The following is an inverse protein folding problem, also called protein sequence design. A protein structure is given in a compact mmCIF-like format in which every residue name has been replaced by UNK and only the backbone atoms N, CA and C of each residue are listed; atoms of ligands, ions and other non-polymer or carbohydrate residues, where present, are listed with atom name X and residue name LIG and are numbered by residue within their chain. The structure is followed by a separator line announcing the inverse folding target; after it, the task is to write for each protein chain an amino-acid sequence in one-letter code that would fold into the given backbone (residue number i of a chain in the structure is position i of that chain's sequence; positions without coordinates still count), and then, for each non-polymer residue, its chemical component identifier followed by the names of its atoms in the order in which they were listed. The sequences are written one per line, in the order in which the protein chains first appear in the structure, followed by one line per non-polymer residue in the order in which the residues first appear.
data_IF_462311764477
#
_entry.id   IF_462311764477
#
_cell.length_a   1.000
_cell.length_b   1.000
_cell.length_c   1.000
_cell.angle_alpha   90.00
_cell.angle_beta   90.00
_cell.angle_gamma   90.00
#
_symmetry.space_group_name_H-M   'P 1'
#
loop_
_entity.id
_entity.type
_entity.pdbx_description
1 polymer ?
#
# COMPACT_ATOMS: atom_id res chain seq x y z
N UNK A 1 4.54 -31.70 9.87
CA UNK A 1 3.69 -30.79 10.03
C UNK A 1 3.39 -29.90 9.17
N UNK A 2 2.07 -29.52 8.36
CA UNK A 2 1.76 -28.66 7.71
C UNK A 2 2.60 -27.61 7.53
N UNK A 3 3.52 -27.54 6.91
CA UNK A 3 4.19 -25.83 6.40
C UNK A 3 2.91 -25.12 5.98
N UNK A 4 1.94 -24.37 5.98
CA UNK A 4 1.10 -23.40 5.44
C UNK A 4 1.62 -21.98 5.17
N UNK A 5 2.54 -22.21 3.80
CA UNK A 5 2.76 -21.05 2.99
C UNK A 5 1.78 -20.25 2.77
N UNK A 6 1.46 -19.15 3.48
CA UNK A 6 0.18 -18.74 2.97
C UNK A 6 0.92 -17.52 1.83
N UNK A 7 1.03 -17.88 0.76
CA UNK A 7 1.44 -17.17 -0.06
C UNK A 7 0.28 -15.82 -0.65
N UNK A 8 0.93 -14.82 0.45
CA UNK A 8 0.69 -13.78 0.12
C UNK A 8 0.41 -12.75 -0.91
N UNK A 9 -0.68 -12.78 -2.10
CA UNK A 9 -0.28 -12.15 -3.56
C UNK A 9 -0.52 -11.08 -3.15
N UNK A 10 0.14 -9.96 -2.82
CA UNK A 10 -0.55 -8.86 -3.13
C UNK A 10 -1.16 -8.27 -4.55
N UNK A 11 -2.43 -7.53 -4.30
CA UNK A 11 -2.97 -6.66 -5.32
C UNK A 11 -1.83 -6.27 -6.51
N UNK A 12 -2.35 -6.27 -7.80
CA UNK A 12 -1.23 -5.37 -9.02
C UNK A 12 -1.18 -4.10 -8.53
N UNK A 13 -0.30 -3.40 -8.51
CA UNK A 13 0.43 -2.53 -8.24
C UNK A 13 -0.34 -1.13 -8.63
N UNK A 14 -1.07 -1.54 -10.10
CA UNK A 14 -1.75 -0.22 -10.04
C UNK A 14 -3.05 0.10 -9.74
N UNK A 15 -3.51 -1.29 -9.09
CA UNK A 15 -4.60 -1.12 -8.39
C UNK A 15 -5.06 -0.56 -7.57
N UNK A 16 -3.28 -1.59 -6.33
CA UNK A 16 -3.15 -1.10 -5.35
C UNK A 16 -3.07 0.56 -5.09
N UNK A 17 -2.42 0.58 -5.68
CA UNK A 17 -2.30 1.89 -5.83
C UNK A 17 -3.70 2.96 -5.94
N UNK A 18 -4.74 2.29 -6.82
CA UNK A 18 -5.78 3.47 -7.07
C UNK A 18 -6.53 3.07 -5.78
N UNK A 19 -6.55 2.07 -5.37
CA UNK A 19 -6.77 2.01 -3.72
C UNK A 19 -6.18 2.88 -2.94
N UNK A 20 -5.33 2.96 -2.16
CA UNK A 20 -4.38 4.17 -1.55
C UNK A 20 -4.66 5.62 -1.74
N UNK A 21 -4.54 5.78 -3.38
CA UNK A 21 -4.76 7.18 -3.29
C UNK A 21 -6.11 7.34 -3.14
N UNK A 22 -7.52 6.68 -2.74
CA UNK A 22 -8.72 6.39 -2.69
C UNK A 22 -9.08 7.69 -1.18
N UNK A 23 -7.81 7.08 -0.25
CA UNK A 23 -8.02 7.45 1.06
C UNK A 23 -7.41 8.53 1.37
N UNK A 24 -7.31 9.59 0.07
CA UNK A 24 -6.55 10.77 0.46
C UNK A 24 -5.84 10.72 1.40
N UNK A 25 -4.83 9.93 2.06
CA UNK A 25 -3.86 10.45 2.90
C UNK A 25 -2.43 11.46 2.39
N UNK A 26 -2.47 12.24 3.24
CA UNK A 26 -1.24 13.29 2.55
C UNK A 26 -0.16 13.01 2.93
N UNK A 27 0.68 11.77 3.65
CA UNK A 27 2.03 11.59 3.84
C UNK A 27 2.04 9.80 4.35
N UNK A 28 3.10 10.09 3.69
CA UNK A 28 3.60 8.86 4.89
C UNK A 28 3.11 8.02 6.32
N UNK A 29 3.52 9.06 6.94
CA UNK A 29 2.52 8.96 8.37
C UNK A 29 1.18 8.58 8.81
N UNK A 30 0.50 9.33 7.49
CA UNK A 30 -1.08 8.70 7.32
C UNK A 30 -0.99 7.54 7.17
N UNK A 31 -0.59 7.23 6.23
CA UNK A 31 -0.51 5.99 5.73
C UNK A 31 -0.47 4.64 6.57
N UNK A 32 0.88 4.97 7.27
CA UNK A 32 1.37 3.86 8.30
C UNK A 32 0.28 3.82 9.46
N UNK A 33 -0.16 5.38 10.17
CA UNK A 33 -1.22 4.90 11.48
C UNK A 33 -2.52 4.06 10.25
N UNK A 34 -2.82 4.73 9.30
CA UNK A 34 -4.25 4.11 8.42
C UNK A 34 -3.91 2.73 8.73
N UNK A 35 -3.06 1.83 8.34
CA UNK A 35 -2.97 0.71 7.87
C UNK A 35 -2.80 0.27 9.22
N UNK A 36 -2.37 0.91 10.63
CA UNK A 36 -2.38 0.31 12.13
C UNK A 36 -3.86 0.47 12.79
N UNK A 37 -4.42 1.25 12.45
CA UNK A 37 -5.53 1.91 13.22
C UNK A 37 -6.75 0.73 12.64
N UNK A 38 -6.81 0.60 11.18
CA UNK A 38 -7.82 -0.03 10.18
C UNK A 38 -7.23 -1.68 10.01
N UNK A 39 -7.34 -2.56 10.61
CA UNK A 39 -6.95 -3.63 10.35
C UNK A 39 -8.08 -4.48 9.45
N UNK A 40 -8.99 -4.22 9.79
CA UNK A 40 -10.48 -4.50 9.42
C UNK A 40 -11.18 -4.14 7.70
N UNK A 41 -10.57 -2.74 8.07
CA UNK A 41 -10.75 -1.87 6.25
C UNK A 41 -9.47 -2.27 5.44
N UNK A 42 -8.37 -2.14 6.21
CA UNK A 42 -6.98 -2.85 5.11
C UNK A 42 -7.29 -4.12 4.67
N UNK A 43 -7.53 -4.34 3.16
CA UNK A 43 -7.45 -5.39 2.67
C UNK A 43 -6.65 -6.19 2.59
N UNK A 44 -6.52 -7.86 2.92
CA UNK A 44 -5.38 -8.50 3.16
C UNK A 44 -4.19 -8.43 1.72
N UNK A 45 -4.78 -8.37 0.84
CA UNK A 45 -4.34 -7.89 -0.68
C UNK A 45 -2.91 -6.70 -0.73
N UNK A 46 -3.45 -5.87 -0.03
CA UNK A 46 -2.86 -4.46 0.23
C UNK A 46 -1.08 -4.22 1.04
N UNK A 47 -0.50 -4.48 0.69
CA UNK A 47 0.63 -4.45 1.70
C UNK A 47 0.49 -2.86 2.34
N UNK A 48 1.24 -3.00 4.08
CA UNK A 48 1.79 -2.59 5.07
C UNK A 48 2.92 -1.36 4.52
N UNK A 49 3.91 -2.02 3.65
CA UNK A 49 4.99 -1.89 2.91
C UNK A 49 5.33 -1.67 1.85
N UNK A 50 4.16 -0.79 0.66
CA UNK A 50 4.44 -1.43 -0.72
C UNK A 50 5.71 -0.52 -1.15
N UNK A 51 6.44 0.16 -0.48
CA UNK A 51 7.83 -0.02 -0.90
C UNK A 51 8.71 -1.02 -1.22
N UNK A 52 8.33 -2.23 -0.32
CA UNK A 52 8.79 -3.26 -0.88
C UNK A 52 8.54 -4.28 -1.13
N UNK A 53 7.03 -4.56 -1.35
CA UNK A 53 6.19 -5.45 -2.09
C UNK A 53 6.49 -4.73 -3.56
N UNK A 54 6.45 -3.72 -3.68
CA UNK A 54 6.04 -3.21 -5.26
C UNK A 54 7.66 -2.52 -5.97
N UNK A 55 9.01 -2.85 -5.18
CA UNK A 55 10.36 -2.17 -5.42
C UNK A 55 10.67 -2.11 -6.94
N UNK A 56 10.32 -3.45 -7.40
CA UNK A 56 10.78 -4.01 -8.92
C UNK A 56 9.52 -3.51 -9.92
N UNK A 57 8.16 -2.89 -9.23
CA UNK A 57 6.78 -3.27 -10.15
C UNK A 57 6.61 -2.17 -10.42
N UNK A 58 6.82 -1.29 -9.90
CA UNK A 58 6.58 0.54 -10.28
C UNK A 58 6.26 1.12 -9.29
N UNK A 59 6.80 1.09 -7.99
CA UNK A 59 7.43 2.40 -7.03
C UNK A 59 8.05 3.12 -7.03
N UNK A 60 7.51 4.01 -6.55
CA UNK A 60 8.62 5.52 -6.94
C UNK A 60 8.63 6.02 -5.32
N UNK A 61 7.66 6.49 -4.52
CA UNK A 61 7.63 6.55 -3.69
C UNK A 61 6.06 6.54 -2.62
N UNK A 62 6.23 7.48 -1.95
CA UNK A 62 5.22 7.28 -0.92
C UNK A 62 4.41 8.80 -1.91
N UNK A 63 4.69 9.71 -2.20
CA UNK A 63 3.66 10.58 -2.99
C UNK A 63 3.48 10.44 -3.94
N UNK A 64 4.09 9.42 -4.69
CA UNK A 64 3.11 9.06 -6.14
C UNK A 64 2.22 7.70 -5.95
N UNK A 65 2.54 7.18 -4.63
CA UNK A 65 1.64 6.22 -3.75
C UNK A 65 0.39 6.66 -3.45
N UNK A 66 0.29 7.93 -2.66
CA UNK A 66 -0.57 8.17 -1.89
C UNK A 66 -1.56 9.12 -3.21
N UNK A 67 -0.87 9.80 -4.65
CA UNK A 67 -1.34 10.36 -5.17
C UNK A 67 -0.90 12.04 -5.00
N UNK A 68 0.01 11.96 -3.98
CA UNK A 68 -0.12 13.46 -3.32
C UNK A 68 1.02 14.43 -4.86
N UNK A 69 0.27 15.33 -5.14
CA UNK A 69 0.31 16.56 -6.20
C UNK A 69 1.40 17.45 -5.92
N UNK A 70 2.85 17.35 -6.03
CA UNK A 70 3.31 18.44 -5.62
C UNK A 70 3.45 19.29 -6.85
N UNK A 71 2.83 20.19 -6.83
CA UNK A 71 2.66 21.64 -7.32
C UNK A 71 3.66 21.98 -6.77
N UNK A 72 4.99 21.83 -8.02
CA UNK A 72 6.56 22.32 -8.39
C UNK A 72 5.94 23.63 -9.26
#
# INVERSE_FOLDING_TARGET
MKQYTFEMKFREFNSARKFARSLKLKNKKEWDEWCEDNPSLKPQDIPMLPNVAYKNIGWIDYDDWLGIKTNK
#
